data_IF_267438427791
#
_entry.id   IF_267438427791
#
_cell.length_a   1.000
_cell.length_b   1.000
_cell.length_c   1.000
_cell.angle_alpha   90.00
_cell.angle_beta   90.00
_cell.angle_gamma   90.00
#
_symmetry.space_group_name_H-M   'P 1'
#
loop_
_entity.id
_entity.type
_entity.pdbx_description
1 polymer ?
#
# COMPACT_ATOMS: atom_id res chain seq x y z
N UNK A 1 -26.37 20.98 -4.87
CA UNK A 1 -25.85 19.85 -5.59
C UNK A 1 -26.48 19.57 -6.68
N UNK A 2 -25.32 20.13 -8.02
CA UNK A 2 -26.23 20.14 -9.57
C UNK A 2 -26.52 18.26 -9.18
N UNK A 3 -27.17 18.07 -10.67
CA UNK A 3 -27.39 16.92 -11.00
C UNK A 3 -26.29 15.93 -11.41
N UNK A 4 -26.04 14.76 -11.41
CA UNK A 4 -25.17 13.70 -11.67
C UNK A 4 -24.68 14.08 -13.34
N UNK A 5 -23.16 14.60 -12.77
CA UNK A 5 -22.03 14.04 -13.74
C UNK A 5 -21.88 12.40 -13.36
N UNK A 6 -22.19 11.98 -14.78
CA UNK A 6 -21.85 10.51 -14.68
C UNK A 6 -20.45 10.48 -15.00
N UNK A 7 -19.89 10.49 -13.82
CA UNK A 7 -18.18 9.88 -13.56
C UNK A 7 -18.24 8.98 -14.85
N UNK A 8 -17.42 9.15 -15.92
CA UNK A 8 -16.66 8.40 -16.45
C UNK A 8 -15.96 6.86 -15.80
N UNK A 9 -16.47 5.59 -16.17
CA UNK A 9 -16.32 5.24 -15.38
C UNK A 9 -14.96 4.76 -15.15
N UNK A 10 -14.12 4.54 -14.21
CA UNK A 10 -12.63 4.59 -13.95
C UNK A 10 -12.22 2.93 -14.39
N UNK A 11 -11.14 3.01 -15.06
CA UNK A 11 -10.95 1.90 -15.65
C UNK A 11 -10.18 0.89 -14.67
N UNK A 12 -11.04 -0.37 -14.45
CA UNK A 12 -10.54 -1.18 -13.53
C UNK A 12 -9.08 -1.11 -13.35
N UNK A 13 -7.98 -1.13 -13.61
CA UNK A 13 -6.81 -1.27 -13.10
C UNK A 13 -6.80 0.57 -12.27
N UNK A 14 -7.69 0.92 -11.99
CA UNK A 14 -7.34 2.00 -11.04
C UNK A 14 -7.77 1.94 -9.77
N UNK A 15 -8.65 0.86 -9.73
CA UNK A 15 -9.99 0.50 -8.26
C UNK A 15 -8.62 0.07 -7.73
N UNK A 16 -8.51 0.84 -6.60
CA UNK A 16 -7.50 0.70 -5.17
C UNK A 16 -8.91 0.34 -4.32
N UNK A 17 -8.35 -1.33 -3.92
CA UNK A 17 -9.10 -1.26 -2.68
C UNK A 17 -8.74 -0.66 -0.95
N UNK A 18 -9.21 0.33 -0.67
CA UNK A 18 -9.26 0.91 0.48
C UNK A 18 -8.92 -0.02 1.89
N UNK A 19 -7.58 0.46 2.76
CA UNK A 19 -7.30 -0.38 3.71
C UNK A 19 -8.42 -0.32 4.49
N UNK A 20 -8.20 -1.70 5.28
CA UNK A 20 -9.40 -1.73 6.36
C UNK A 20 -8.69 -1.37 7.61
N UNK A 21 -10.02 -1.12 8.40
CA UNK A 21 -8.75 -0.73 10.33
C UNK A 21 -9.67 -1.40 10.73
N UNK A 22 -9.20 -2.10 11.96
CA UNK A 22 -9.56 -2.92 13.19
C UNK A 22 -10.74 -3.63 12.75
N UNK A 23 -10.58 -4.74 11.48
CA UNK A 23 -11.43 -5.13 11.20
C UNK A 23 -11.37 -6.75 12.40
N UNK A 24 -12.88 -7.75 12.97
CA UNK A 24 -13.47 -8.04 13.24
C UNK A 24 -13.04 -9.42 12.95
N UNK A 25 -11.80 -10.19 13.67
CA UNK A 25 -12.03 -12.06 13.41
C UNK A 25 -12.67 -12.94 14.04
N UNK A 26 -13.32 -14.29 12.85
CA UNK A 26 -12.67 -14.07 11.62
C UNK A 26 -12.81 -13.02 11.00
N UNK A 27 -12.39 -12.63 9.93
CA UNK A 27 -12.03 -11.42 8.97
C UNK A 27 -12.22 -12.33 7.35
N UNK A 28 -13.05 -11.95 6.47
CA UNK A 28 -13.07 -12.30 5.12
C UNK A 28 -13.20 -11.46 4.36
N UNK A 29 -12.54 -11.14 3.05
CA UNK A 29 -12.98 -10.15 2.26
C UNK A 29 -12.58 -10.55 1.33
N UNK A 30 -13.11 -9.80 0.10
CA UNK A 30 -12.49 -9.98 -1.62
C UNK A 30 -11.60 -8.94 -1.75
N UNK A 31 -10.83 -9.41 -2.78
CA UNK A 31 -9.54 -8.71 -2.61
C UNK A 31 -9.65 -8.20 -4.08
N UNK A 32 -9.84 -6.83 -4.48
CA UNK A 32 -10.61 -6.18 -5.62
C UNK A 32 -9.29 -6.23 -6.69
N UNK A 33 -10.01 -6.93 -8.14
CA UNK A 33 -9.21 -7.32 -9.28
C UNK A 33 -8.18 -8.84 -8.96
N UNK A 34 -8.43 -9.17 -8.05
CA UNK A 34 -7.39 -10.75 -7.52
C UNK A 34 -6.23 -10.13 -7.24
N UNK A 35 -5.78 -11.03 -7.12
CA UNK A 35 -4.19 -11.15 -6.75
C UNK A 35 -3.41 -11.82 -8.39
N UNK A 36 -2.06 -10.99 -8.23
CA UNK A 36 -1.52 -10.79 -9.67
C UNK A 36 -0.33 -10.44 -9.29
N UNK A 37 1.27 -10.76 -10.20
CA UNK A 37 2.69 -10.47 -9.40
C UNK A 37 2.87 -9.22 -9.80
N UNK A 38 3.14 -8.66 -8.51
CA UNK A 38 3.05 -7.16 -8.15
C UNK A 38 2.30 -6.82 -7.07
N UNK A 39 1.42 -7.49 -6.77
CA UNK A 39 0.54 -7.04 -5.68
C UNK A 39 0.97 -7.40 -4.49
N UNK A 40 0.46 -6.41 -3.72
CA UNK A 40 0.96 -7.01 -2.54
C UNK A 40 -0.06 -6.64 -1.09
N UNK A 41 0.27 -7.90 -0.32
CA UNK A 41 -0.76 -7.31 0.66
C UNK A 41 -0.53 -7.23 2.27
N UNK A 42 -0.77 -6.21 3.15
CA UNK A 42 -0.43 -5.57 3.98
C UNK A 42 -1.34 -6.05 5.46
N UNK A 43 -0.39 -6.65 6.47
CA UNK A 43 -1.24 -7.07 7.86
C UNK A 43 -0.32 -6.32 8.83
N UNK A 44 -0.83 -5.82 9.39
CA UNK A 44 -0.40 -4.75 10.81
C UNK A 44 -1.81 -4.99 11.95
N UNK A 45 -1.21 -5.78 13.26
CA UNK A 45 -1.53 -6.17 14.14
C UNK A 45 -0.80 -6.69 15.22
N UNK A 46 -1.72 -6.65 16.20
CA UNK A 46 -0.67 -7.61 17.80
C UNK A 46 -1.25 -9.22 17.68
N UNK A 47 -0.38 -9.51 18.29
CA UNK A 47 -0.05 -11.17 18.65
C UNK A 47 -1.32 -11.24 20.48
N UNK A 48 -1.54 -11.52 20.71
CA UNK A 48 -2.53 -11.92 22.05
C UNK A 48 -1.29 -12.30 22.90
N UNK A 49 -1.04 -12.10 24.15
CA UNK A 49 -0.65 -12.82 25.36
C UNK A 49 -0.52 -14.22 25.37
N UNK A 50 -1.79 -14.52 24.89
CA UNK A 50 -1.69 -16.03 25.06
C UNK A 50 -2.20 -17.00 23.53
N UNK A 51 -1.69 -16.08 22.63
CA UNK A 51 -2.03 -16.31 21.04
C UNK A 51 -1.19 -18.15 21.46
N UNK A 52 -2.25 -19.00 20.61
CA UNK A 52 -1.32 -20.72 20.31
C UNK A 52 -1.10 -21.05 18.30
N UNK A 53 -1.64 -19.99 18.22
CA UNK A 53 -1.85 -19.67 16.46
C UNK A 53 -2.92 -18.98 15.93
N UNK A 54 -2.66 -18.52 14.89
CA UNK A 54 -3.06 -17.67 13.70
C UNK A 54 -2.94 -17.80 12.66
N UNK A 55 -4.08 -17.77 11.53
CA UNK A 55 -3.76 -18.11 10.28
C UNK A 55 -3.89 -16.92 8.85
N UNK A 56 -3.51 -16.94 7.86
CA UNK A 56 -3.71 -15.79 6.96
C UNK A 56 -4.01 -17.07 5.66
N UNK A 57 -4.72 -16.88 4.92
CA UNK A 57 -5.52 -17.79 3.66
C UNK A 57 -5.50 -16.77 2.50
N UNK A 58 -5.00 -16.92 1.52
CA UNK A 58 -5.57 -16.74 0.26
C UNK A 58 -6.09 -17.70 -0.12
N UNK A 59 -7.75 -17.25 -0.87
CA UNK A 59 -8.30 -18.43 -1.17
C UNK A 59 -8.99 -17.87 -2.59
N UNK A 60 -9.39 -18.99 -2.99
CA UNK A 60 -9.70 -19.03 -4.34
C UNK A 60 -11.40 -18.87 -4.09
N UNK A 61 -12.05 -18.14 -4.10
CA UNK A 61 -13.72 -17.78 -3.56
C UNK A 61 -14.11 -17.98 -2.03
N UNK A 62 -15.27 -17.48 -1.62
CA UNK A 62 -16.33 -17.29 -0.16
C UNK A 62 -16.80 -18.56 0.21
N UNK A 63 -16.80 -19.60 -1.08
CA UNK A 63 -18.05 -20.24 -0.13
C UNK A 63 -18.20 -21.16 0.78
N UNK A 64 -19.16 -21.33 1.78
CA UNK A 64 -19.57 -22.28 2.94
C UNK A 64 -19.09 -23.51 2.64
N UNK A 65 -19.85 -23.89 1.74
CA UNK A 65 -19.94 -25.74 1.21
C UNK A 65 -19.52 -25.89 -0.12
N UNK A 66 -18.62 -26.73 -0.53
CA UNK A 66 -17.69 -27.07 0.13
C UNK A 66 -17.12 -25.89 0.18
N UNK A 67 -15.60 -26.21 1.46
CA UNK A 67 -14.72 -25.11 1.27
C UNK A 67 -13.94 -24.74 0.29
N UNK A 68 -13.85 -23.38 0.26
CA UNK A 68 -12.76 -22.86 -1.09
C UNK A 68 -11.15 -23.62 -0.86
N UNK A 69 -11.04 -23.65 -2.00
CA UNK A 69 -9.27 -24.10 -2.26
C UNK A 69 -8.58 -22.58 -1.56
N UNK A 70 -7.71 -23.00 -0.82
CA UNK A 70 -6.58 -22.45 -0.38
C UNK A 70 -5.23 -22.27 -0.73
N UNK A 71 -4.90 -21.29 -1.71
CA UNK A 71 -3.68 -21.40 -2.76
C UNK A 71 -2.34 -21.16 -2.21
N UNK A 72 -2.35 -20.11 -0.40
CA UNK A 72 -1.58 -19.79 0.19
C UNK A 72 -2.22 -19.61 1.38
N UNK A 73 -1.59 -20.87 2.71
CA UNK A 73 -2.30 -21.09 4.02
C UNK A 73 -0.84 -20.19 4.77
N UNK A 74 -0.73 -19.54 5.28
CA UNK A 74 0.07 -18.90 6.05
C UNK A 74 -0.14 -19.01 7.49
N UNK A 75 -0.03 -20.08 8.37
CA UNK A 75 -0.04 -19.93 9.63
C UNK A 75 1.39 -20.03 10.95
N UNK A 76 1.42 -18.85 11.29
CA UNK A 76 1.78 -18.67 12.72
C UNK A 76 1.43 -19.70 13.47
N UNK A 77 2.19 -19.96 14.64
CA UNK A 77 2.61 -20.97 15.51
C UNK A 77 3.19 -20.49 16.65
N UNK A 78 2.54 -20.73 18.13
CA UNK A 78 3.33 -20.12 19.15
C UNK A 78 3.47 -21.64 20.51
N UNK A 79 2.72 -22.30 20.31
CA UNK A 79 2.88 -23.71 21.17
C UNK A 79 4.34 -24.39 21.19
N UNK A 80 5.49 -23.96 20.46
CA UNK A 80 6.38 -24.36 20.73
C UNK A 80 7.07 -23.46 21.45
N UNK A 81 8.57 -24.12 21.67
CA UNK A 81 9.61 -23.13 22.33
C UNK A 81 10.06 -22.12 21.45
N UNK A 82 10.50 -22.56 20.03
CA UNK A 82 10.81 -21.55 19.29
C UNK A 82 9.60 -21.22 18.20
N UNK A 83 8.88 -20.05 17.88
CA UNK A 83 8.11 -19.84 17.04
C UNK A 83 8.04 -20.10 15.82
N UNK A 84 7.33 -20.66 14.68
CA UNK A 84 7.44 -20.79 13.87
C UNK A 84 6.18 -20.81 12.61
N UNK A 85 6.38 -20.34 11.51
CA UNK A 85 5.43 -20.44 10.09
C UNK A 85 4.96 -21.96 9.50
N UNK A 86 4.22 -22.90 9.03
CA UNK A 86 3.63 -23.54 8.56
C UNK A 86 2.97 -22.69 7.08
N UNK A 87 3.51 -22.91 5.70
CA UNK A 87 2.96 -22.69 4.46
C UNK A 87 2.38 -24.18 4.26
N UNK A 88 1.27 -24.14 3.53
CA UNK A 88 0.38 -24.79 2.71
C UNK A 88 -0.88 -24.68 1.64
N UNK A 89 -1.33 -25.61 0.97
CA UNK A 89 -1.88 -25.40 0.32
C UNK A 89 -3.30 -26.50 0.32
N UNK A 90 -4.33 -26.21 0.30
CA UNK A 90 -5.52 -26.83 0.47
C UNK A 90 -6.00 -26.82 -0.90
N UNK A 91 -6.56 -28.15 -1.57
CA UNK A 91 -7.44 -28.45 -3.03
C UNK A 91 -7.99 -29.84 -2.72
N UNK A 92 -9.13 -29.33 -3.22
CA UNK A 92 -10.65 -30.00 -3.13
C UNK A 92 -10.35 -30.67 -2.09
N UNK A 93 -10.51 -29.98 -1.07
CA UNK A 93 -10.79 -30.31 0.26
C UNK A 93 -9.73 -31.41 1.23
N UNK A 94 -8.58 -31.28 0.92
CA UNK A 94 -7.00 -31.99 1.27
C UNK A 94 -5.83 -30.61 1.49
N UNK A 95 -5.63 -31.22 2.62
CA UNK A 95 -4.52 -30.32 2.63
C UNK A 95 -3.15 -31.33 1.76
N UNK A 96 -2.56 -30.37 1.11
CA UNK A 96 -0.65 -30.82 0.37
C UNK A 96 0.49 -30.88 1.21
N UNK A 97 1.29 -31.27 1.24
CA UNK A 97 2.59 -31.13 2.05
C UNK A 97 2.99 -29.68 2.68
N UNK A 98 2.71 -29.83 3.97
CA UNK A 98 2.89 -28.89 4.97
C UNK A 98 5.27 -28.12 4.48
N UNK A 99 5.26 -27.17 4.44
CA UNK A 99 6.19 -26.45 4.28
C UNK A 99 6.51 -25.68 6.00
N UNK A 100 7.58 -26.03 6.88
CA UNK A 100 7.87 -25.36 7.59
C UNK A 100 8.60 -24.33 7.61
N UNK A 101 8.50 -23.17 8.17
CA UNK A 101 9.65 -21.95 8.32
C UNK A 101 9.78 -21.52 9.94
N UNK A 102 11.35 -22.20 10.51
CA UNK A 102 11.42 -21.66 11.57
C UNK A 102 11.83 -20.43 11.65
N UNK A 103 12.16 -19.63 13.16
CA UNK A 103 12.53 -18.65 13.15
C UNK A 103 11.43 -17.06 13.24
N UNK A 104 10.36 -17.75 13.54
CA UNK A 104 9.65 -16.67 12.93
C UNK A 104 9.74 -15.30 14.24
N UNK A 105 10.07 -13.91 13.27
CA UNK A 105 10.16 -13.08 14.23
C UNK A 105 9.01 -12.14 15.04
N UNK A 106 7.74 -13.01 15.31
CA UNK A 106 6.75 -12.52 16.06
C UNK A 106 6.76 -12.98 17.46
N UNK A 107 6.12 -12.21 18.11
CA UNK A 107 6.04 -12.49 19.94
C UNK A 107 4.71 -11.90 20.39
N UNK A 108 4.38 -13.09 21.07
CA UNK A 108 3.06 -12.98 22.15
C UNK A 108 3.55 -11.55 22.48
N UNK A 109 1.96 -10.71 22.67
CA UNK A 109 2.08 -9.22 23.08
C UNK A 109 2.44 -7.88 22.37
N UNK A 110 3.28 -8.13 21.56
CA UNK A 110 3.71 -7.18 20.39
C UNK A 110 3.04 -6.95 18.98
N UNK A 111 2.88 -5.72 19.03
CA UNK A 111 2.78 -5.88 17.42
C UNK A 111 3.51 -5.83 15.78
N UNK A 112 3.33 -6.27 15.24
CA UNK A 112 3.71 -6.75 14.17
C UNK A 112 3.31 -6.18 12.54
N UNK A 113 4.12 -6.06 11.72
CA UNK A 113 3.67 -6.00 10.18
C UNK A 113 4.19 -7.05 9.53
N UNK A 114 3.01 -7.48 8.94
CA UNK A 114 3.55 -8.87 7.53
C UNK A 114 3.10 -7.93 6.43
N UNK A 115 4.02 -8.38 5.77
CA UNK A 115 3.97 -8.04 3.95
C UNK A 115 4.20 -9.96 3.48
N UNK A 116 2.88 -9.62 2.21
CA UNK A 116 2.84 -10.58 0.93
C UNK A 116 2.58 -10.40 0.28
N UNK A 117 3.85 -10.46 -0.65
CA UNK A 117 4.20 -9.56 -1.80
C UNK A 117 4.39 -10.73 -2.82
N UNK A 118 3.49 -10.54 -3.54
CA UNK A 118 2.94 -11.90 -4.78
C UNK A 118 3.70 -11.71 -5.89
N UNK A 119 4.38 -12.76 -6.31
CA UNK A 119 5.51 -12.37 -7.78
C UNK A 119 4.34 -13.40 -8.66
N UNK A 120 5.54 -13.97 -9.65
CA UNK A 120 4.73 -15.07 -10.94
C UNK A 120 4.55 -16.37 -10.44
N UNK A 121 5.60 -16.76 -9.56
CA UNK A 121 4.93 -18.08 -9.18
C UNK A 121 5.22 -18.22 -7.64
N UNK A 122 5.88 -17.60 -6.77
CA UNK A 122 6.02 -17.46 -5.53
C UNK A 122 5.32 -16.52 -4.38
N UNK A 123 4.66 -16.25 -3.26
CA UNK A 123 4.67 -15.40 -2.29
C UNK A 123 6.13 -15.85 -1.50
N UNK A 124 6.23 -13.77 -1.46
CA UNK A 124 7.44 -13.73 -0.56
C UNK A 124 6.75 -13.14 0.91
N UNK A 125 7.00 -13.36 1.69
CA UNK A 125 6.58 -12.71 3.16
C UNK A 125 7.97 -12.20 3.97
N UNK A 126 7.61 -10.68 4.54
CA UNK A 126 9.13 -10.30 5.24
C UNK A 126 7.62 -10.29 6.67
N UNK A 127 8.20 -10.51 7.84
CA UNK A 127 7.68 -9.85 9.27
C UNK A 127 8.76 -9.17 9.67
N UNK A 128 7.99 -7.88 10.27
CA UNK A 128 9.00 -6.58 10.70
C UNK A 128 10.28 -5.95 9.90
N UNK A 129 9.71 -6.31 8.93
CA UNK A 129 10.80 -5.46 7.71
C UNK A 129 11.60 -6.08 7.55
N UNK A 130 11.61 -7.77 8.22
CA UNK A 130 13.17 -8.46 7.55
C UNK A 130 11.95 -9.83 6.31
N UNK A 131 12.83 -10.02 5.19
CA UNK A 131 12.85 -11.30 4.78
C UNK A 131 12.48 -12.61 5.66
N UNK A 132 11.50 -13.33 5.28
CA UNK A 132 11.09 -14.55 6.48
C UNK A 132 11.15 -15.66 5.94
N UNK A 133 10.27 -15.78 4.55
CA UNK A 133 10.17 -17.04 3.73
C UNK A 133 9.80 -16.62 2.12
N UNK A 134 9.94 -17.64 1.57
CA UNK A 134 8.97 -17.18 0.08
C UNK A 134 8.51 -18.97 -0.26
N UNK A 135 7.04 -18.91 -0.59
CA UNK A 135 6.24 -19.70 -0.61
C UNK A 135 6.00 -20.16 -2.22
N UNK A 136 6.33 -21.51 -3.08
CA UNK A 136 5.62 -21.35 -4.35
C UNK A 136 4.28 -22.04 -4.99
N UNK A 137 3.89 -21.33 -4.99
CA UNK A 137 2.26 -21.51 -5.82
C UNK A 137 2.03 -22.79 -6.00
N UNK A 138 1.19 -23.52 -5.81
CA UNK A 138 0.91 -24.94 -6.21
C UNK A 138 -1.10 -24.57 -6.68
N UNK A 139 -1.65 -23.97 -6.50
CA UNK A 139 -2.40 -23.26 -7.43
C UNK A 139 -1.83 -22.44 -8.15
N UNK A 140 -2.87 -21.83 -9.27
CA UNK A 140 -2.87 -20.60 -10.21
C UNK A 140 -3.46 -19.21 -9.38
N UNK A 141 -2.02 -18.31 -9.08
CA UNK A 141 -2.59 -17.16 -8.40
C UNK A 141 -3.74 -16.49 -9.03
N UNK A 142 -3.97 -16.52 -10.37
CA UNK A 142 -4.80 -16.13 -10.84
C UNK A 142 -6.59 -16.56 -10.32
N UNK A 143 -6.94 -17.95 -9.63
CA UNK A 143 -8.35 -17.88 -9.05
C UNK A 143 -8.01 -17.55 -7.42
N UNK A 144 -7.05 -16.28 -7.52
CA UNK A 144 -6.78 -15.90 -5.68
C UNK A 144 -7.76 -14.68 -5.30
N UNK A 145 -8.67 -14.64 -5.09
CA UNK A 145 -9.64 -13.53 -5.15
C UNK A 145 -10.15 -13.35 -3.34
N UNK A 146 -9.99 -13.99 -2.92
CA UNK A 146 -10.16 -13.57 -1.32
C UNK A 146 -9.41 -13.67 -0.04
N UNK A 147 -9.43 -12.52 0.64
CA UNK A 147 -8.72 -12.92 1.71
C UNK A 147 -8.79 -13.52 3.37
N UNK A 148 -8.83 -14.66 3.82
CA UNK A 148 -8.99 -14.88 5.20
C UNK A 148 -7.87 -15.23 6.03
N UNK A 149 -8.52 -14.41 7.21
CA UNK A 149 -7.49 -14.10 8.63
C UNK A 149 -8.45 -14.56 10.17
N UNK A 150 -7.99 -15.98 10.37
CA UNK A 150 -8.67 -16.58 11.59
C UNK A 150 -7.52 -16.87 12.64
N UNK A 151 -8.23 -17.00 13.74
CA UNK A 151 -7.17 -17.24 15.09
C UNK A 151 -6.96 -16.53 16.11
N UNK A 152 -5.62 -16.39 16.57
CA UNK A 152 -5.14 -15.60 17.66
C UNK A 152 -4.53 -14.38 17.46
N UNK A 153 -5.58 -14.00 16.93
CA UNK A 153 -5.26 -12.22 16.25
C UNK A 153 -5.95 -11.13 16.77
N UNK A 154 -5.06 -9.90 17.14
CA UNK A 154 -5.79 -8.64 16.51
C UNK A 154 -5.16 -7.69 15.45
N UNK A 155 -5.99 -7.70 14.48
CA UNK A 155 -5.95 -6.63 13.46
C UNK A 155 -6.38 -5.09 13.40
N UNK A 156 -5.19 -5.05 13.20
CA UNK A 156 -5.25 -3.01 13.57
C UNK A 156 -5.26 -2.57 11.82
N UNK A 157 -5.07 -2.97 10.75
CA UNK A 157 -5.19 -2.61 9.63
C UNK A 157 -4.70 -3.86 8.26
N UNK A 158 -5.81 -4.12 7.56
CA UNK A 158 -5.53 -4.74 6.44
C UNK A 158 -5.05 -3.46 5.19
N UNK A 159 -4.36 -3.84 4.21
CA UNK A 159 -3.89 -3.11 3.44
C UNK A 159 -3.56 -3.78 1.67
N UNK A 160 -4.32 -3.63 1.11
CA UNK A 160 -4.02 -4.06 -0.76
C UNK A 160 -2.99 -2.75 -1.44
N UNK A 161 -1.56 -2.76 -1.78
CA UNK A 161 -1.03 -2.20 -2.13
C UNK A 161 -0.12 -2.72 -3.40
N UNK A 162 0.29 -2.22 -4.11
CA UNK A 162 0.76 -1.88 -5.71
C UNK A 162 2.21 -2.18 -5.18
N UNK A 163 3.36 -2.66 -6.39
CA UNK A 163 4.55 -2.40 -5.80
C UNK A 163 4.90 -1.10 -6.30
N UNK A 164 5.69 -0.37 -6.15
CA UNK A 164 6.36 0.92 -6.86
C UNK A 164 6.61 0.44 -8.37
N UNK A 165 5.41 0.94 -8.74
CA UNK A 165 5.45 0.72 -10.76
C UNK A 165 7.22 1.46 -11.48
N UNK A 166 7.89 1.83 -11.01
CA UNK A 166 9.22 2.04 -11.62
C UNK A 166 10.53 1.30 -11.51
N UNK A 167 10.21 0.33 -10.50
CA UNK A 167 11.20 -0.74 -9.68
C UNK A 167 10.71 -2.12 -10.50
N UNK A 168 10.90 -2.53 -11.45
CA UNK A 168 10.78 -3.48 -12.25
C UNK A 168 12.16 -4.16 -12.16
N UNK A 169 12.17 -5.74 -11.82
CA UNK A 169 13.51 -6.39 -11.55
C UNK A 169 13.96 -6.81 -10.19
N UNK A 170 13.48 -5.65 -9.48
CA UNK A 170 13.62 -6.00 -8.11
C UNK A 170 13.72 -7.18 -7.19
N UNK A 171 15.25 -7.50 -6.63
CA UNK A 171 14.98 -9.15 -6.38
C UNK A 171 14.81 -8.92 -4.49
N UNK A 172 14.29 -7.46 -4.15
CA UNK A 172 14.32 -6.95 -2.98
C UNK A 172 13.38 -7.23 -2.26
N UNK A 173 12.99 -7.31 -1.09
CA UNK A 173 11.87 -6.65 -0.33
C UNK A 173 11.37 -5.69 0.19
N UNK A 174 10.34 -4.90 -0.71
CA UNK A 174 9.92 -3.76 -0.39
C UNK A 174 9.83 -3.62 1.02
N UNK A 175 10.39 -2.33 1.57
CA UNK A 175 10.04 -1.74 2.83
C UNK A 175 8.53 -1.45 2.89
N UNK A 176 7.84 -2.01 3.30
CA UNK A 176 6.20 -1.42 3.97
C UNK A 176 6.33 -0.45 4.83
N UNK A 177 5.55 0.17 4.79
CA UNK A 177 5.62 1.74 5.60
C UNK A 177 4.12 1.40 6.13
N UNK A 178 3.84 1.38 7.86
CA UNK A 178 2.46 1.36 8.31
C UNK A 178 1.56 2.39 7.97
N UNK A 179 0.21 1.62 8.19
CA UNK A 179 -0.43 2.64 8.32
C UNK A 179 -1.06 2.94 9.45
N UNK A 180 -0.69 4.20 9.31
CA UNK A 180 -0.97 5.49 10.79
C UNK A 180 -2.83 5.98 10.90
N UNK A 181 -3.78 5.15 11.10
CA UNK A 181 -5.00 6.15 11.51
C UNK A 181 -4.96 7.09 12.60
N UNK A 182 -5.45 8.04 12.95
CA UNK A 182 -5.90 8.91 13.72
C UNK A 182 -4.51 9.14 14.33
N UNK A 183 -3.35 9.29 13.65
CA UNK A 183 -1.79 10.12 14.21
C UNK A 183 -2.04 11.57 13.93
N UNK A 184 -2.02 12.36 14.86
CA UNK A 184 -1.60 13.57 14.69
C UNK A 184 -0.21 14.33 13.68
N UNK A 185 0.11 13.05 13.55
CA UNK A 185 1.53 13.57 12.90
C UNK A 185 0.94 13.36 11.34
N UNK A 186 -0.20 13.09 11.28
CA UNK A 186 -0.86 12.72 9.66
C UNK A 186 -2.11 14.05 9.58
N UNK A 187 -2.46 14.71 10.43
CA UNK A 187 -3.34 15.42 10.34
C UNK A 187 -2.90 16.77 9.15
N UNK A 188 -3.88 17.00 8.17
CA UNK A 188 -3.69 18.28 7.09
C UNK A 188 -3.99 19.30 7.32
N UNK A 189 -3.00 20.58 7.15
CA UNK A 189 -1.55 20.59 6.91
C UNK A 189 -0.61 19.66 7.21
N UNK A 190 -0.03 18.90 6.58
CA UNK A 190 0.84 17.67 7.32
C UNK A 190 2.61 18.03 6.39
N UNK A 191 3.21 18.69 7.56
CA UNK A 191 4.61 18.64 7.04
C UNK A 191 5.42 17.58 7.27
N UNK A 192 6.74 17.36 6.47
CA UNK A 192 7.83 16.20 7.02
C UNK A 192 8.83 17.02 6.25
N UNK A 193 10.32 16.90 7.31
CA UNK A 193 11.38 17.60 7.03
C UNK A 193 11.95 16.67 6.14
N UNK A 194 13.21 16.91 4.75
CA UNK A 194 13.89 16.66 4.41
C UNK A 194 15.41 17.07 4.31
N UNK A 195 15.89 16.18 5.47
CA UNK A 195 16.98 17.01 6.55
C UNK A 195 18.10 16.83 4.87
N UNK A 196 17.97 16.17 3.87
CA UNK A 196 19.31 15.65 3.60
C UNK A 196 19.01 16.28 1.86
N UNK A 197 17.55 16.88 2.11
CA UNK A 197 16.83 16.89 0.34
C UNK A 197 16.30 15.65 -0.67
N UNK A 198 16.73 15.64 -1.37
CA UNK A 198 16.06 14.28 -2.66
C UNK A 198 17.25 14.30 -3.48
N UNK A 199 17.38 12.71 -3.51
CA UNK A 199 18.23 12.02 -4.35
C UNK A 199 17.85 11.57 -5.54
N UNK A 200 18.89 11.10 -6.53
CA UNK A 200 18.58 9.68 -7.34
C UNK A 200 17.64 8.58 -6.68
N UNK A 201 16.33 7.67 -6.85
CA UNK A 201 16.17 6.82 -6.50
C UNK A 201 15.35 6.78 -5.44
N UNK A 202 15.32 7.95 -5.17
CA UNK A 202 14.60 7.70 -3.21
C UNK A 202 13.08 8.12 -3.71
N UNK A 203 12.35 7.77 -2.76
CA UNK A 203 10.67 7.61 -2.96
C UNK A 203 10.00 8.45 -2.36
N UNK A 204 9.10 9.49 -2.90
CA UNK A 204 7.77 9.77 -1.33
C UNK A 204 6.77 8.78 -1.57
N UNK A 205 5.93 8.31 -0.84
CA UNK A 205 4.59 7.87 -1.15
C UNK A 205 4.17 8.39 0.19
N UNK A 206 3.07 8.97 -0.21
CA UNK A 206 1.52 9.52 0.57
C UNK A 206 0.63 8.49 0.00
N UNK A 207 -0.58 8.07 0.84
CA UNK A 207 -1.50 7.40 0.89
C UNK A 207 -2.28 7.66 1.94
N UNK A 208 -3.74 7.91 1.41
CA UNK A 208 -4.64 8.70 2.03
C UNK A 208 -6.10 8.29 1.05
N UNK A 209 -7.20 9.27 2.25
CA UNK A 209 -8.67 9.11 1.61
C UNK A 209 -8.80 10.62 0.92
N UNK A 210 -9.55 10.87 0.23
CA UNK A 210 -10.47 11.89 -0.54
C UNK A 210 -11.53 12.04 0.63
N UNK A 211 -11.59 13.32 1.39
CA UNK A 211 -12.80 13.97 1.57
C UNK A 211 -14.03 13.80 0.87
N UNK A 212 -15.13 13.78 1.94
CA UNK A 212 -16.72 13.72 1.03
C UNK A 212 -16.69 14.95 0.31
N UNK A 213 -16.49 16.16 0.48
CA UNK A 213 -16.78 17.34 -0.23
C UNK A 213 -15.02 17.82 -0.66
N UNK A 214 -13.84 16.92 -1.33
CA UNK A 214 -12.98 18.08 -1.62
C UNK A 214 -13.23 18.83 -2.58
N UNK A 215 -12.19 20.23 -2.12
CA UNK A 215 -11.79 21.33 -3.12
C UNK A 215 -10.32 21.25 -3.88
N UNK A 216 -9.72 20.89 -3.15
CA UNK A 216 -8.40 20.57 -3.77
C UNK A 216 -7.19 19.59 -2.77
N UNK A 217 -5.98 19.05 -3.01
CA UNK A 217 -5.23 18.30 -2.84
C UNK A 217 -3.96 18.81 -3.42
N UNK A 218 -2.85 18.82 -2.38
CA UNK A 218 -1.90 19.45 -3.10
C UNK A 218 -0.37 18.83 -1.87
N UNK A 219 0.17 18.26 -2.57
CA UNK A 219 2.20 18.31 -2.29
C UNK A 219 3.22 18.77 -2.96
N UNK A 220 3.34 19.79 -2.04
CA UNK A 220 4.40 20.75 -2.45
C UNK A 220 5.98 20.64 -2.00
N UNK A 221 6.86 20.69 -2.28
CA UNK A 221 8.39 20.47 -2.12
C UNK A 221 8.91 21.96 -1.40
N UNK A 222 9.21 22.23 -0.41
CA UNK A 222 9.81 23.36 -0.49
C UNK A 222 11.53 23.30 0.21
N UNK A 223 11.91 24.63 -0.04
CA UNK A 223 13.40 24.80 0.23
C UNK A 223 13.42 25.33 1.46
N UNK A 224 14.51 25.81 2.47
CA UNK A 224 15.16 26.93 3.30
C UNK A 224 14.44 27.72 3.39
N UNK A 225 14.33 28.33 2.47
CA UNK A 225 13.29 29.87 2.53
C UNK A 225 11.89 29.89 2.20
N UNK A 226 11.40 28.46 2.26
CA UNK A 226 10.04 28.53 1.88
C UNK A 226 9.41 28.92 0.42
N UNK A 227 10.37 28.82 -0.24
CA UNK A 227 9.93 28.59 -1.88
C UNK A 227 9.34 27.82 -2.02
N UNK A 228 8.67 27.27 -2.85
CA UNK A 228 8.04 25.97 -3.74
C UNK A 228 8.50 25.85 -4.57
N UNK A 229 9.39 25.25 -5.17
CA UNK A 229 10.14 24.89 -6.58
C UNK A 229 8.93 24.24 -7.48
N UNK A 230 7.63 23.12 -7.18
CA UNK A 230 7.41 22.60 -7.45
C UNK A 230 5.72 22.07 -6.26
N UNK A 231 4.51 21.66 -7.55
CA UNK A 231 3.67 21.58 -6.72
C UNK A 231 3.16 20.58 -7.64
N UNK A 232 2.61 19.05 -6.76
CA UNK A 232 1.50 18.50 -7.42
C UNK A 232 0.28 19.25 -6.96
N UNK A 233 -0.69 19.12 -7.65
CA UNK A 233 -2.17 19.70 -7.49
C UNK A 233 -3.06 18.94 -8.18
N UNK A 234 -3.79 18.27 -7.12
CA UNK A 234 -5.17 17.88 -7.56
C UNK A 234 -6.05 19.07 -7.87
N UNK A 235 -7.08 19.18 -8.46
CA UNK A 235 -8.55 20.55 -8.55
C UNK A 235 -9.50 19.46 -8.67
N UNK A 236 -10.34 19.59 -7.87
CA UNK A 236 -11.08 18.68 -8.05
C UNK A 236 -12.64 19.98 -8.70
N UNK A 237 -12.93 20.83 -8.77
CA UNK A 237 -13.67 21.45 -9.57
C UNK A 237 -13.36 21.25 -10.93
N UNK A 238 -12.09 21.50 -11.49
CA UNK A 238 -11.31 21.72 -12.73
C UNK A 238 -11.19 20.17 -13.33
N UNK A 239 -11.34 19.37 -12.11
CA UNK A 239 -11.31 18.08 -12.25
C UNK A 239 -9.60 17.06 -13.08
N UNK A 240 -8.83 18.16 -12.57
CA UNK A 240 -7.20 18.60 -12.92
C UNK A 240 -6.12 17.76 -12.32
N UNK A 241 -5.07 17.01 -12.80
CA UNK A 241 -3.83 17.06 -12.31
C UNK A 241 -3.01 17.76 -13.09
N UNK A 242 -1.98 18.76 -12.09
CA UNK A 242 -1.00 19.73 -12.34
C UNK A 242 0.55 19.73 -12.22
N UNK A 243 1.26 19.94 -12.51
CA UNK A 243 2.16 20.33 -11.68
C UNK A 243 2.81 21.91 -11.88
N UNK A 244 2.19 22.68 -11.08
CA UNK A 244 2.41 24.20 -10.68
C UNK A 244 4.00 23.88 -9.94
N UNK A 245 4.71 25.39 -11.27
CA UNK A 245 6.19 25.63 -10.72
C UNK A 245 6.31 26.86 -9.48
N UNK A 246 7.55 27.86 -9.20
CA UNK A 246 7.39 28.61 -8.75
C UNK A 246 7.09 29.30 -8.73
N UNK A 247 6.76 30.08 -10.33
CA UNK A 247 6.15 31.07 -10.77
C UNK A 247 4.38 30.94 -10.90
N UNK A 248 4.10 30.07 -10.75
CA UNK A 248 2.29 29.48 -10.69
C UNK A 248 2.10 28.69 -12.03
N UNK A 249 3.05 28.98 -13.28
CA UNK A 249 2.64 27.93 -13.82
C UNK A 249 2.46 26.92 -13.84
N UNK A 250 1.24 26.75 -14.70
CA UNK A 250 0.34 25.20 -14.44
C UNK A 250 0.92 24.02 -15.54
N UNK A 251 1.55 22.82 -15.70
CA UNK A 251 1.71 22.17 -16.61
C UNK A 251 0.69 20.69 -15.97
N UNK A 252 -0.59 21.17 -17.17
CA UNK A 252 -1.22 19.56 -17.09
C UNK A 252 -0.77 18.13 -17.23
N UNK A 253 -1.20 16.99 -16.41
CA UNK A 253 -0.86 15.92 -16.46
C UNK A 253 -1.71 15.42 -17.35
N UNK A 254 -1.64 14.74 -18.14
CA UNK A 254 -2.24 13.86 -19.39
C UNK A 254 -2.67 12.39 -19.01
N UNK A 255 -3.76 12.58 -18.28
CA UNK A 255 -4.30 11.46 -17.08
C UNK A 255 -5.49 11.79 -16.67
N UNK A 256 -6.57 10.48 -17.29
CA UNK A 256 -7.95 10.59 -16.56
C UNK A 256 -7.65 11.19 -14.82
N UNK A 257 -8.63 11.75 -14.53
CA UNK A 257 -8.87 12.39 -13.06
C UNK A 257 -9.18 11.53 -12.02
N UNK A 258 -8.53 10.41 -10.96
CA UNK A 258 -8.12 9.70 -10.63
C UNK A 258 -8.48 10.18 -8.89
N UNK A 259 -8.92 11.35 -8.62
CA UNK A 259 -9.28 11.48 -7.11
C UNK A 259 -10.62 11.55 -7.08
N UNK A 260 -11.49 10.88 -5.91
CA UNK A 260 -12.74 10.96 -6.43
C UNK A 260 -13.17 10.66 -4.60
N UNK A 261 -14.03 11.22 -4.50
CA UNK A 261 -14.77 11.54 -2.86
C UNK A 261 -14.64 10.28 -2.38
N UNK A 262 -14.39 10.21 -0.66
CA UNK A 262 -14.69 8.64 -0.12
C UNK A 262 -13.41 7.59 -0.73
N UNK A 263 -12.58 7.92 -1.73
CA UNK A 263 -11.60 6.91 -2.47
C UNK A 263 -10.57 7.07 -1.76
N UNK A 264 -9.71 5.88 -1.56
CA UNK A 264 -8.01 5.89 -1.29
C UNK A 264 -7.50 6.50 -2.81
N UNK A 265 -6.26 6.54 -2.04
CA UNK A 265 -5.28 7.06 -3.27
C UNK A 265 -3.95 6.65 -2.70
N UNK A 266 -2.95 6.85 -3.30
CA UNK A 266 -1.86 5.92 -3.42
C UNK A 266 -1.26 7.04 -4.52
N UNK A 267 0.21 8.49 -3.71
CA UNK A 267 0.89 9.04 -4.95
C UNK A 267 1.88 8.21 -4.50
N UNK A 268 2.90 7.93 -5.20
CA UNK A 268 4.22 8.69 -5.51
C UNK A 268 4.78 8.93 -6.44
N UNK A 269 6.01 9.46 -5.56
CA UNK A 269 7.20 9.90 -6.85
C UNK A 269 8.42 9.52 -6.21
N UNK A 270 8.75 9.12 -7.59
CA UNK A 270 10.11 8.72 -7.71
C UNK A 270 11.57 9.90 -8.15
N UNK A 271 12.11 10.33 -6.99
CA UNK A 271 13.53 11.18 -7.75
C UNK A 271 14.49 10.27 -8.58
N UNK A 272 14.69 11.19 -9.70
CA UNK A 272 15.48 10.83 -10.81
C UNK A 272 16.11 11.91 -11.09
N UNK A 273 17.58 11.80 -12.10
CA UNK A 273 18.10 12.62 -12.59
C UNK A 273 17.23 13.75 -13.61
N UNK A 274 17.38 14.99 -13.25
CA UNK A 274 16.58 16.07 -13.80
C UNK A 274 15.51 15.94 -13.64
N UNK A 275 14.91 15.55 -12.50
CA UNK A 275 13.48 15.62 -12.05
C UNK A 275 12.45 14.47 -11.43
N UNK A 276 11.44 14.80 -11.21
CA UNK A 276 10.15 13.59 -10.30
C UNK A 276 9.73 13.07 -11.18
N UNK A 277 9.47 11.65 -11.29
CA UNK A 277 8.37 11.16 -11.94
C UNK A 277 6.97 10.93 -10.95
N UNK A 278 6.04 10.69 -11.14
CA UNK A 278 4.62 11.16 -10.39
C UNK A 278 3.85 9.43 -10.90
N UNK A 279 3.76 8.48 -9.86
CA UNK A 279 2.68 7.60 -10.02
C UNK A 279 1.54 7.91 -9.29
N UNK A 280 0.10 7.03 -9.72
CA UNK A 280 -1.18 7.53 -8.76
C UNK A 280 -1.69 6.37 -9.02
N UNK A 281 -1.66 5.65 -7.99
CA UNK A 281 -2.38 3.89 -7.76
C UNK A 281 -1.41 3.22 -8.58
N UNK A 282 -0.23 3.16 -8.39
CA UNK A 282 0.59 1.82 -9.15
C UNK A 282 0.65 2.38 -11.02
N UNK A 283 -0.23 3.57 -11.42
CA UNK A 283 -0.04 3.86 -12.74
C UNK A 283 1.03 5.03 -12.61
N UNK A 284 2.19 4.64 -13.75
CA UNK A 284 3.28 6.46 -14.01
C UNK A 284 1.95 6.97 -14.62
N UNK A 285 2.12 8.24 -14.57
CA UNK A 285 1.56 9.35 -14.73
C UNK A 285 2.04 10.56 -15.60
N UNK A 286 3.64 10.44 -15.51
CA UNK A 286 4.42 11.84 -16.13
C UNK A 286 5.50 12.08 -15.28
N UNK A 287 6.18 13.04 -15.32
CA UNK A 287 7.45 13.54 -15.17
C UNK A 287 7.09 15.09 -15.11
N UNK A 288 8.23 16.03 -14.06
CA UNK A 288 8.62 16.98 -13.92
C UNK A 288 9.61 17.41 -13.90
N UNK A 289 10.46 18.52 -14.25
CA UNK A 289 11.88 18.95 -14.77
C UNK A 289 12.37 19.59 -13.37
N UNK A 290 13.06 19.27 -12.65
CA UNK A 290 13.65 19.88 -12.16
C UNK A 290 15.13 19.62 -12.15
N UNK A 291 16.40 20.62 -11.66
CA UNK A 291 17.36 20.44 -11.46
C UNK A 291 17.81 19.88 -10.07
N UNK A 292 18.81 19.23 -10.49
CA UNK A 292 19.58 18.35 -9.38
C UNK A 292 19.69 19.84 -7.47
N UNK A 293 20.13 20.59 -8.22
CA UNK A 293 20.88 21.58 -6.81
C UNK A 293 19.20 22.22 -6.31
N UNK A 294 17.90 22.15 -7.11
CA UNK A 294 16.70 22.10 -6.42
C UNK A 294 16.21 21.01 -5.29
N UNK A 295 16.40 19.67 -6.63
CA UNK A 295 16.37 18.95 -5.78
C UNK A 295 17.18 18.53 -4.16
N UNK A 296 18.09 18.70 -4.12
CA UNK A 296 19.04 18.79 -3.11
C UNK A 296 19.04 19.99 -2.16
N UNK A 297 18.42 20.87 -2.61
CA UNK A 297 18.07 22.23 -1.62
C UNK A 297 16.58 22.26 -0.88
N UNK A 298 15.88 21.45 -1.43
CA UNK A 298 14.37 20.93 -0.73
C UNK A 298 14.72 20.13 0.44
N UNK A 299 13.99 20.71 1.77
CA UNK A 299 14.14 20.64 2.78
C UNK A 299 12.46 20.61 3.93
N UNK A 300 11.66 20.53 2.87
CA UNK A 300 10.18 20.12 3.35
C UNK A 300 9.12 19.44 2.48
N UNK A 301 8.77 18.68 2.89
CA UNK A 301 7.51 17.99 1.96
C UNK A 301 6.49 18.42 2.67
N UNK A 302 5.71 18.95 2.27
CA UNK A 302 3.80 19.79 2.61
C UNK A 302 2.50 19.27 1.83
N UNK A 303 1.72 18.77 2.65
CA UNK A 303 0.85 17.63 1.98
C UNK A 303 -0.45 18.88 2.90
N UNK A 304 -1.19 19.27 1.27
CA UNK A 304 -2.46 20.15 2.13
C UNK A 304 -3.40 20.01 1.18
N UNK A 305 -4.93 20.38 1.64
CA UNK A 305 -6.12 19.90 1.15
C UNK A 305 -7.77 18.99 1.84
N UNK A 306 -8.02 18.39 0.78
CA UNK A 306 -8.99 17.99 1.33
C UNK A 306 -9.34 16.53 1.12
N UNK A 307 -8.05 15.38 1.99
CA UNK A 307 -7.62 14.25 2.61
C UNK A 307 -7.56 13.92 3.63
N UNK A 308 -7.72 12.28 4.18
CA UNK A 308 -7.07 12.32 5.31
C UNK A 308 -5.77 11.60 5.11
N UNK A 309 -4.84 11.80 5.65
CA UNK A 309 -4.09 10.71 5.73
C UNK A 309 -3.58 9.48 6.47
N UNK A 310 -2.65 8.70 5.45
CA UNK A 310 -2.41 6.99 6.33
C UNK A 310 -1.37 6.94 6.21
N UNK A 311 0.05 7.24 5.34
CA UNK A 311 0.98 7.10 5.05
C UNK A 311 1.48 8.27 4.60
N UNK A 312 2.46 8.61 5.36
CA UNK A 312 3.70 9.73 4.16
C UNK A 312 4.85 9.39 5.34
N UNK A 313 5.80 8.86 3.43
CA UNK A 313 7.38 8.46 3.39
C UNK A 313 7.77 9.12 2.78
N UNK A 314 9.30 8.93 3.01
CA UNK A 314 10.33 9.43 1.99
C UNK A 314 11.90 9.20 2.32
#
# INVERSE_FOLDING_TARGET
MPPGENLDPIPDSFILQPPVFHPVVPYVTTIFGGLHAGRMVMLQGVIPLHAHRFQVDFQCGCSLSPQPDVAVHFSPRFHTTKPHAICNTLHGGRWQRETRWPGLALKRGASFLILFLFENEEVKVSVNGRHFLHYRYRLPLSRVDTLGIFGDILVKAVGFLNINPFVEGSREYPVGYPFLLFSPRLQVPCSRALPRGLWPGQVIIVRGLVLQEPKDFTLSLRDEASHVPVTLKASFTDRTLAWVSQWGRKKLISAPFLFYPKRFFEVLLLCQEGGLKLALNGQGLGATSLDQKTLEGVRELRISGSVHLYCVHH
#
